data_IF_914552761562
#
_entry.id   IF_914552761562
#
_cell.length_a   1.000
_cell.length_b   1.000
_cell.length_c   1.000
_cell.angle_alpha   90.00
_cell.angle_beta   90.00
_cell.angle_gamma   90.00
#
_symmetry.space_group_name_H-M   'P 1'
#
loop_
_entity.id
_entity.type
_entity.pdbx_description
1 polymer ?
#
# COMPACT_ATOMS: atom_id res chain seq x y z
N UNK A 1 -6.45 11.11 -13.23
CA UNK A 1 -6.31 9.93 -12.86
C UNK A 1 -7.37 9.32 -11.87
N UNK A 2 -8.01 8.34 -11.98
CA UNK A 2 -8.80 7.74 -11.37
C UNK A 2 -7.66 6.77 -10.09
N UNK A 3 -7.78 7.30 -9.31
CA UNK A 3 -6.37 6.61 -8.28
C UNK A 3 -7.11 5.67 -6.96
N UNK A 4 -8.65 5.50 -7.32
CA UNK A 4 -9.24 4.50 -6.18
C UNK A 4 -9.16 5.21 -4.61
N UNK A 5 -9.72 4.41 -3.87
CA UNK A 5 -9.55 5.00 -2.63
C UNK A 5 -9.17 4.07 -1.52
N UNK A 6 -8.00 3.86 -0.28
CA UNK A 6 -8.28 3.24 0.67
C UNK A 6 -8.44 3.66 1.83
N UNK A 7 -9.13 3.44 3.04
CA UNK A 7 -9.90 4.43 4.03
C UNK A 7 -9.72 3.48 5.07
N UNK A 8 -9.80 3.70 6.07
CA UNK A 8 -9.90 2.89 7.58
C UNK A 8 -10.07 4.04 8.82
N UNK A 9 -11.72 3.57 9.16
CA UNK A 9 -11.97 4.65 9.75
C UNK A 9 -12.91 4.09 11.10
N UNK A 10 -12.95 4.60 12.11
CA UNK A 10 -13.33 4.33 13.14
C UNK A 10 -14.93 4.45 13.62
N UNK A 11 -16.07 3.41 13.27
CA UNK A 11 -17.23 3.73 13.24
C UNK A 11 -17.33 4.02 14.68
N UNK A 12 -18.84 5.25 15.22
CA UNK A 12 -19.01 6.04 16.49
C UNK A 12 -19.42 3.71 17.35
N UNK A 13 -19.40 2.89 17.29
CA UNK A 13 -19.93 1.46 17.58
C UNK A 13 -18.71 0.68 17.82
N UNK A 14 -17.47 1.47 17.80
CA UNK A 14 -16.43 0.31 18.54
C UNK A 14 -16.13 -0.88 16.99
N UNK A 15 -16.98 -0.11 16.07
CA UNK A 15 -16.72 -1.28 14.75
C UNK A 15 -15.34 -0.47 13.83
N UNK A 16 -14.30 -0.87 13.61
CA UNK A 16 -12.94 -0.62 12.48
C UNK A 16 -13.28 -1.01 11.28
N UNK A 17 -14.11 0.15 10.42
CA UNK A 17 -14.10 -0.09 8.57
C UNK A 17 -12.76 -0.15 8.08
N UNK A 18 -12.31 -0.99 7.04
CA UNK A 18 -11.59 -1.28 6.10
C UNK A 18 -12.28 -0.78 4.65
N UNK A 19 -12.30 0.30 3.65
CA UNK A 19 -12.86 -0.07 2.53
C UNK A 19 -11.31 0.39 1.52
N UNK A 20 -11.83 -0.49 0.78
CA UNK A 20 -10.78 -0.31 -0.63
C UNK A 20 -11.44 -0.43 -1.90
N UNK A 21 -11.50 0.75 -3.02
CA UNK A 21 -12.30 0.96 -4.25
C UNK A 21 -11.04 0.91 -5.13
N UNK A 22 -10.94 0.14 -5.79
CA UNK A 22 -10.06 0.04 -6.88
C UNK A 22 -10.40 0.97 -8.65
N UNK A 23 -9.03 1.65 -8.51
CA UNK A 23 -9.04 2.32 -9.97
C UNK A 23 -8.94 1.23 -10.96
N UNK A 24 -8.79 1.99 -12.57
CA UNK A 24 -9.22 1.18 -13.64
C UNK A 24 -8.08 0.31 -14.11
N UNK A 25 -7.41 0.16 -13.61
CA UNK A 25 -5.65 -0.69 -13.61
C UNK A 25 -5.75 -1.73 -12.11
N UNK A 26 -6.71 -1.66 -11.22
CA UNK A 26 -7.10 -2.39 -10.47
C UNK A 26 -5.58 -2.53 -9.10
N UNK A 27 -5.27 -1.70 -8.88
CA UNK A 27 -5.31 -0.88 -7.42
C UNK A 27 -5.59 -0.07 -7.18
N UNK A 28 -4.57 0.94 -6.15
CA UNK A 28 -4.90 2.06 -5.23
C UNK A 28 -3.36 2.75 -5.92
N UNK A 29 -3.68 4.06 -5.75
CA UNK A 29 -2.68 5.16 -5.92
C UNK A 29 -2.63 6.32 -5.17
N UNK A 30 -2.02 6.28 -4.11
CA UNK A 30 -1.43 7.27 -3.22
C UNK A 30 -0.88 7.70 -3.14
N UNK A 31 -0.57 9.49 -2.38
CA UNK A 31 0.51 10.43 -2.30
C UNK A 31 1.07 9.86 -0.58
N UNK A 32 2.51 10.09 -0.58
CA UNK A 32 2.70 9.87 1.26
C UNK A 32 2.20 10.65 2.19
N UNK A 33 1.82 11.71 1.41
CA UNK A 33 0.54 12.09 2.84
C UNK A 33 -0.71 11.91 3.11
N UNK A 34 -1.25 11.14 2.08
CA UNK A 34 -2.21 9.97 2.37
C UNK A 34 -1.93 8.98 2.79
N UNK A 35 -1.40 8.39 3.09
CA UNK A 35 -0.76 7.25 3.44
C UNK A 35 -0.49 7.34 4.91
N UNK A 36 0.50 8.52 5.28
CA UNK A 36 0.24 8.90 6.27
C UNK A 36 -0.82 9.40 7.47
N UNK A 37 -1.87 9.83 6.64
CA UNK A 37 -3.05 9.73 7.03
C UNK A 37 -3.40 8.50 7.46
N UNK A 38 -3.94 8.00 6.33
CA UNK A 38 -4.62 6.31 6.64
C UNK A 38 -3.83 5.41 7.77
N UNK A 39 -2.73 5.61 7.72
CA UNK A 39 -1.62 4.69 8.88
C UNK A 39 -1.59 5.68 9.81
N UNK A 40 -2.14 6.56 10.17
CA UNK A 40 -1.88 7.17 11.60
C UNK A 40 -0.75 7.83 11.98
N UNK A 41 0.68 7.74 11.06
CA UNK A 41 1.69 8.39 10.86
C UNK A 41 2.51 9.17 10.61
N UNK A 42 3.69 9.39 10.19
CA UNK A 42 4.54 10.78 9.68
C UNK A 42 4.73 10.60 8.81
N UNK A 43 4.30 11.70 7.88
CA UNK A 43 4.88 11.62 6.64
C UNK A 43 6.42 10.76 6.16
N UNK A 44 7.28 11.64 7.26
CA UNK A 44 8.58 10.99 6.99
C UNK A 44 9.05 9.65 7.35
N UNK A 45 8.13 8.74 8.05
CA UNK A 45 8.43 7.27 8.66
C UNK A 45 7.95 6.94 7.32
N UNK A 46 6.59 7.07 6.52
CA UNK A 46 6.15 6.57 4.95
C UNK A 46 7.47 6.72 4.41
N UNK A 47 7.58 8.49 3.96
CA UNK A 47 9.41 8.32 2.68
C UNK A 47 10.25 7.40 3.43
N UNK A 48 11.03 7.27 4.69
CA UNK A 48 11.54 5.87 5.01
C UNK A 48 11.45 4.52 4.84
N UNK A 49 10.38 4.15 5.45
CA UNK A 49 9.80 2.92 5.08
C UNK A 49 9.66 2.40 3.17
N UNK A 50 9.18 3.61 2.05
CA UNK A 50 9.45 3.41 0.55
C UNK A 50 11.19 3.14 0.46
N UNK A 51 11.92 4.32 0.90
CA UNK A 51 13.34 3.94 1.06
C UNK A 51 14.00 2.71 1.28
N UNK A 52 13.92 2.18 2.18
CA UNK A 52 14.25 0.51 3.01
C UNK A 52 13.30 -0.40 2.08
N UNK A 53 12.40 -0.24 1.46
CA UNK A 53 11.57 -1.08 0.42
C UNK A 53 12.41 -1.29 -0.49
N UNK A 54 12.47 0.17 -1.29
CA UNK A 54 13.34 -0.28 -2.12
C UNK A 54 14.84 -0.51 -2.51
N UNK A 55 15.19 -0.18 -0.99
CA UNK A 55 16.88 -0.63 -0.88
C UNK A 55 17.33 -2.07 -0.56
N UNK A 56 16.41 -2.80 -0.32
CA UNK A 56 15.93 -4.02 0.12
C UNK A 56 15.64 -4.76 -1.46
N UNK A 57 15.47 -4.34 -2.34
CA UNK A 57 14.89 -4.88 -3.74
C UNK A 57 13.78 -5.85 -3.77
N UNK A 58 13.16 -5.57 -2.23
CA UNK A 58 12.10 -6.19 -1.96
C UNK A 58 10.62 -5.49 -3.31
N UNK A 59 10.62 -4.21 -3.78
CA UNK A 59 9.64 -3.44 -4.77
C UNK A 59 10.57 -2.87 -5.67
N UNK A 60 10.31 -3.05 -6.88
CA UNK A 60 11.29 -2.33 -7.99
C UNK A 60 10.19 -1.33 -8.49
N UNK A 61 10.61 -0.04 -8.32
CA UNK A 61 10.44 1.54 -8.17
C UNK A 61 9.70 1.62 -9.25
N UNK A 62 10.02 1.48 -10.68
CA UNK A 62 9.26 1.45 -11.65
C UNK A 62 8.00 0.65 -11.98
N UNK A 63 7.44 -0.28 -10.81
CA UNK A 63 6.56 -0.71 -10.50
C UNK A 63 5.35 -0.07 -9.67
N UNK A 64 6.00 0.14 -8.89
CA UNK A 64 5.27 0.76 -7.72
C UNK A 64 5.14 2.54 -7.48
N UNK A 65 5.47 3.46 -8.02
CA UNK A 65 5.84 4.68 -8.15
C UNK A 65 5.03 4.95 -9.51
N UNK A 66 4.42 5.86 -9.24
CA UNK A 66 4.47 6.95 -11.06
C UNK A 66 4.32 8.35 -10.43
N UNK A 67 4.47 9.08 -11.59
CA UNK A 67 4.96 10.79 -11.34
C UNK A 67 3.57 11.63 -11.93
N UNK A 68 3.20 12.60 -11.42
CA UNK A 68 2.15 12.99 -12.15
C UNK A 68 2.52 14.19 -12.44
N UNK A 69 2.43 15.24 -13.21
CA UNK A 69 2.99 16.68 -13.64
C UNK A 69 1.93 17.03 -13.91
N UNK A 70 2.13 18.62 -13.06
CA UNK A 70 1.07 19.80 -13.25
C UNK A 70 1.57 20.76 -13.80
N UNK A 71 1.51 21.63 -14.83
CA UNK A 71 1.79 22.90 -14.48
C UNK A 71 0.85 24.30 -13.74
N UNK A 72 1.39 25.02 -12.99
CA UNK A 72 0.65 25.90 -12.58
C UNK A 72 -0.14 27.14 -13.25
N UNK A 73 -0.86 28.02 -12.92
CA UNK A 73 -1.17 29.03 -13.72
C UNK A 73 -0.10 30.03 -13.54
N UNK A 74 1.15 29.71 -12.76
CA UNK A 74 2.30 30.77 -12.79
C UNK A 74 3.65 30.20 -13.61
N UNK A 75 3.40 29.39 -14.34
CA UNK A 75 4.15 28.52 -15.32
C UNK A 75 5.38 27.57 -14.53
N UNK A 76 4.73 27.13 -12.99
CA UNK A 76 6.00 26.36 -12.51
C UNK A 76 5.07 24.91 -12.68
N UNK A 77 6.40 23.59 -12.93
CA UNK A 77 5.75 22.61 -13.10
C UNK A 77 5.72 22.10 -11.48
N UNK A 78 4.77 21.39 -11.40
CA UNK A 78 4.94 20.33 -9.55
C UNK A 78 4.31 19.13 -10.15
N UNK A 79 5.71 18.23 -9.74
CA UNK A 79 5.44 16.62 -9.62
C UNK A 79 4.91 16.42 -8.68
N UNK A 80 3.37 15.58 -8.50
CA UNK A 80 3.68 14.70 -7.06
C UNK A 80 3.74 12.86 -7.50
N UNK A 81 3.91 12.32 -6.54
CA UNK A 81 4.79 11.15 -6.47
C UNK A 81 3.08 10.03 -6.10
N UNK A 82 3.00 9.29 -6.88
CA UNK A 82 1.90 8.66 -6.25
C UNK A 82 2.22 7.08 -5.75
N UNK A 83 2.10 5.66 -5.19
CA UNK A 83 2.68 4.46 -4.56
C UNK A 83 1.11 3.82 -4.42
N UNK A 84 1.55 2.85 -5.52
CA UNK A 84 0.76 1.89 -5.06
C UNK A 84 0.25 0.97 -4.22
N UNK A 85 -0.73 -0.17 -3.94
CA UNK A 85 -1.08 -1.17 -3.59
C UNK A 85 -0.34 -2.03 -2.89
N UNK A 86 0.86 -2.07 -3.73
CA UNK A 86 1.93 -3.15 -3.33
C UNK A 86 2.94 -2.60 -2.55
N UNK A 87 3.40 -1.34 -2.77
CA UNK A 87 4.00 -0.62 -1.75
C UNK A 87 2.97 0.02 -0.55
N UNK A 88 2.08 0.05 -0.26
CA UNK A 88 1.00 0.70 0.72
C UNK A 88 1.19 -0.67 2.00
N UNK A 89 0.89 -1.99 0.88
CA UNK A 89 1.09 -3.40 1.39
C UNK A 89 2.26 -3.50 2.42
N UNK A 90 3.07 -2.87 1.48
CA UNK A 90 4.37 -3.50 2.46
C UNK A 90 4.91 -2.45 3.39
N UNK A 91 4.58 -1.02 3.13
CA UNK A 91 4.71 -0.43 4.06
C UNK A 91 3.80 -0.05 5.47
N UNK A 92 2.72 -1.24 5.29
CA UNK A 92 1.73 -1.65 6.77
C UNK A 92 2.91 -2.41 7.58
N UNK A 93 3.60 -3.35 7.12
CA UNK A 93 4.09 -4.41 7.73
C UNK A 93 5.51 -3.59 8.36
N UNK A 94 6.19 -2.85 7.60
CA UNK A 94 7.20 -2.35 7.47
C UNK A 94 7.22 -0.90 8.94
N UNK A 95 5.23 -0.16 9.30
CA UNK A 95 4.76 0.70 10.13
C UNK A 95 4.62 0.37 11.19
N UNK A 96 4.72 0.82 12.21
CA UNK A 96 4.11 0.44 14.01
C UNK A 96 2.90 1.16 14.45
N UNK A 97 1.64 1.35 13.35
CA UNK A 97 0.71 1.93 13.91
C UNK A 97 -0.46 1.22 14.59
N UNK A 98 -0.84 1.82 15.30
CA UNK A 98 -2.71 1.06 15.55
C UNK A 98 -3.33 0.52 13.81
N UNK A 99 -4.09 2.12 13.41
CA UNK A 99 -4.07 1.26 11.86
C UNK A 99 -3.56 0.38 10.59
N UNK A 100 -2.09 0.33 10.58
CA UNK A 100 -1.33 -0.64 10.32
C UNK A 100 -1.58 -2.38 10.83
N UNK A 101 -1.86 -1.96 12.00
CA UNK A 101 -2.37 -3.26 12.56
C UNK A 101 -3.50 -3.63 12.04
N UNK A 102 -4.53 -2.92 11.89
CA UNK A 102 -5.97 -3.15 11.59
C UNK A 102 -5.95 -3.60 10.06
N UNK A 103 -5.89 -2.64 9.15
CA UNK A 103 -5.01 -3.02 8.25
C UNK A 103 -4.23 -4.42 7.53
N UNK A 104 -3.70 -4.75 8.27
CA UNK A 104 -2.72 -6.13 8.37
C UNK A 104 -3.89 -6.92 8.43
N UNK A 105 -4.68 -7.15 9.91
CA UNK A 105 -5.44 -7.99 10.16
C UNK A 105 -6.69 -8.19 9.01
N UNK A 106 -7.45 -7.30 8.25
CA UNK A 106 -8.69 -7.17 7.24
C UNK A 106 -7.78 -7.66 6.14
N UNK A 107 -6.46 -7.43 5.15
CA UNK A 107 -5.73 -8.06 4.68
C UNK A 107 -5.72 -9.86 4.92
N UNK A 108 -5.17 -10.21 5.88
CA UNK A 108 -5.31 -11.75 5.97
C UNK A 108 -6.76 -12.47 6.45
N UNK A 109 -7.52 -11.55 6.66
CA UNK A 109 -8.90 -12.02 6.47
C UNK A 109 -9.23 -12.09 5.30
N UNK A 110 -9.51 -10.84 4.24
CA UNK A 110 -9.54 -11.07 3.16
C UNK A 110 -8.91 -12.29 2.03
N UNK A 111 -7.54 -12.71 2.63
CA UNK A 111 -7.22 -13.70 1.83
C UNK A 111 -7.79 -15.00 2.45
N UNK A 112 -7.78 -15.22 3.03
CA UNK A 112 -8.30 -16.22 4.12
C UNK A 112 -9.61 -16.25 3.56
N UNK A 113 -10.74 -15.98 3.23
CA UNK A 113 -12.63 -15.70 2.70
C UNK A 113 -12.49 -16.06 1.48
N UNK A 114 -11.07 -14.98 0.21
CA UNK A 114 -11.21 -15.37 -0.87
C UNK A 114 -11.00 -17.33 -1.12
N UNK A 115 -10.10 -17.67 -0.30
CA UNK A 115 -9.34 -18.84 -0.39
C UNK A 115 -11.06 -20.20 0.22
N UNK A 116 -11.37 -19.51 0.70
CA UNK A 116 -12.90 -20.31 1.39
C UNK A 116 -14.10 -20.40 0.36
N UNK A 117 -13.95 -19.41 -0.49
CA UNK A 117 -14.88 -19.88 -1.68
C UNK A 117 -14.48 -20.07 -2.72
N UNK A 118 -13.55 -20.64 -3.19
CA UNK A 118 -12.80 -21.85 -3.72
C UNK A 118 -12.06 -23.30 -3.68
N UNK A 119 -12.34 -23.60 -2.76
CA UNK A 119 -12.34 -25.12 -2.40
C UNK A 119 -11.10 -25.43 -1.49
N UNK A 120 -10.74 -26.41 -1.10
CA UNK A 120 -9.99 -26.89 -0.32
C UNK A 120 -8.29 -27.59 -0.79
N UNK A 121 -8.01 -26.43 -1.58
CA UNK A 121 -6.66 -26.64 -1.89
C UNK A 121 -5.37 -26.16 -1.21
N UNK A 122 -4.54 -26.57 -0.12
CA UNK A 122 -3.64 -26.19 0.47
C UNK A 122 -2.89 -25.12 -0.13
N UNK A 123 -2.42 -23.81 1.17
CA UNK A 123 -1.70 -22.92 -0.17
C UNK A 123 -0.07 -23.62 0.33
N UNK A 124 0.66 -23.17 -0.82
CA UNK A 124 1.87 -24.46 -0.69
C UNK A 124 2.37 -22.44 -1.41
N UNK A 125 3.34 -21.81 -0.24
CA UNK A 125 4.00 -20.52 -0.34
C UNK A 125 5.64 -21.12 -0.75
N UNK A 126 5.94 -21.65 -1.84
CA UNK A 126 7.32 -21.79 -2.38
C UNK A 126 7.81 -20.69 -2.90
N UNK A 127 9.00 -20.27 -1.76
CA UNK A 127 9.54 -19.40 -2.01
C UNK A 127 11.27 -19.83 -2.75
N UNK A 128 11.53 -19.76 -4.20
CA UNK A 128 12.80 -20.17 -5.06
C UNK A 128 13.64 -18.88 -4.27
N UNK A 129 14.48 -19.37 -3.68
CA UNK A 129 15.53 -18.48 -3.16
C UNK A 129 16.75 -18.12 -4.41
N UNK A 130 16.82 -17.50 -4.72
CA UNK A 130 18.23 -17.18 -6.01
C UNK A 130 19.47 -16.74 -5.11
N UNK A 131 20.43 -17.62 -4.97
CA UNK A 131 21.74 -17.64 -4.19
C UNK A 131 22.47 -16.10 -4.64
N UNK A 132 22.68 -15.22 -3.65
CA UNK A 132 23.46 -14.23 -3.95
C UNK A 132 24.93 -14.94 -4.49
N UNK A 133 24.75 -14.93 -5.79
CA UNK A 133 26.24 -14.88 -6.23
C UNK A 133 27.37 -13.79 -5.73
N UNK A 134 28.45 -14.49 -5.19
CA UNK A 134 29.55 -13.87 -4.28
C UNK A 134 30.34 -13.34 -5.22
#
# INVERSE_FOLDING_TARGET
MNRGTLKIESSHTDEIRVSLTLSDDRTVWMAVEEIAHTFGVLAASVQRGIRNILASGELRDNEVRQEQSRTLPDGRLCIAEYYNLDMIVALCFSLKSYPCMIFRRWICKKVVQSMKVRSSVPLILQIKTDRVSN
#
